data_IF_578247036989
#
_entry.id   IF_578247036989
#
_cell.length_a   1.000
_cell.length_b   1.000
_cell.length_c   1.000
_cell.angle_alpha   90.00
_cell.angle_beta   90.00
_cell.angle_gamma   90.00
#
_symmetry.space_group_name_H-M   'P 1'
#
loop_
_entity.id
_entity.type
_entity.pdbx_description
1 polymer ?
#
# COMPACT_ATOMS: atom_id res chain seq x y z
N UNK A 1 -19.22 22.65 19.82
CA UNK A 1 -19.26 21.25 18.78
C UNK A 1 -18.74 22.02 17.23
N UNK A 2 -17.70 22.15 17.12
CA UNK A 2 -17.27 23.14 16.06
C UNK A 2 -17.15 21.62 15.20
N UNK A 3 -18.27 21.61 14.26
CA UNK A 3 -18.32 20.92 12.72
C UNK A 3 -17.83 21.30 11.78
N UNK A 4 -16.53 20.71 11.67
CA UNK A 4 -15.69 20.54 10.43
C UNK A 4 -16.61 21.22 8.90
N UNK A 5 -16.75 22.22 8.70
CA UNK A 5 -17.07 22.58 6.95
C UNK A 5 -17.34 21.72 6.60
N UNK A 6 -18.60 21.03 5.54
CA UNK A 6 -18.76 19.66 4.81
C UNK A 6 -17.42 20.15 3.71
N UNK A 7 -17.30 21.67 3.18
CA UNK A 7 -16.31 21.45 2.04
C UNK A 7 -14.91 21.03 1.97
N UNK A 8 -14.64 20.99 3.52
CA UNK A 8 -13.11 20.24 4.17
C UNK A 8 -12.60 19.28 4.05
N UNK A 9 -13.96 18.20 4.28
CA UNK A 9 -13.89 16.82 4.79
C UNK A 9 -14.17 16.43 3.43
N UNK A 10 -14.32 17.11 2.25
CA UNK A 10 -14.43 16.40 0.98
C UNK A 10 -13.30 16.65 0.29
N UNK A 11 -12.58 17.49 0.32
CA UNK A 11 -11.19 18.13 -0.28
C UNK A 11 -9.82 17.04 0.73
N UNK A 12 -9.94 16.51 1.90
CA UNK A 12 -9.37 15.80 2.89
C UNK A 12 -9.21 14.74 2.19
N UNK A 13 -10.45 14.00 1.84
CA UNK A 13 -10.85 12.93 1.56
C UNK A 13 -10.43 12.60 0.20
N UNK A 14 -10.34 13.77 -0.81
CA UNK A 14 -9.55 13.59 -2.55
C UNK A 14 -8.10 13.28 -2.64
N UNK A 15 -7.88 14.22 -1.53
CA UNK A 15 -6.08 13.89 -1.55
C UNK A 15 -6.16 12.94 -1.14
N UNK A 16 -6.05 12.42 0.04
CA UNK A 16 -6.28 10.97 0.66
C UNK A 16 -6.21 9.83 -0.25
N UNK A 17 -7.04 9.81 -1.23
CA UNK A 17 -7.41 8.76 -1.86
C UNK A 17 -6.31 9.04 -3.02
N UNK A 18 -6.32 10.27 -3.59
CA UNK A 18 -5.00 10.24 -4.93
C UNK A 18 -3.84 10.24 -4.40
N UNK A 19 -3.45 10.70 -3.27
CA UNK A 19 -2.02 9.57 -2.08
C UNK A 19 -2.16 8.70 -1.84
N UNK A 20 -3.05 7.62 -2.16
CA UNK A 20 -2.88 6.41 -2.48
C UNK A 20 -2.59 5.42 -3.19
N UNK A 21 -3.58 5.95 -4.51
CA UNK A 21 -3.84 5.54 -5.91
C UNK A 21 -1.81 6.06 -6.13
N UNK A 22 -1.28 6.81 -5.83
CA UNK A 22 0.03 7.22 -6.19
C UNK A 22 0.85 6.66 -5.75
N UNK A 23 1.01 6.14 -4.58
CA UNK A 23 1.48 5.25 -3.63
C UNK A 23 1.86 4.12 -4.06
N UNK A 24 0.44 3.30 -4.39
CA UNK A 24 0.18 2.42 -5.27
C UNK A 24 1.37 2.13 -7.00
N UNK A 25 0.86 3.43 -7.53
CA UNK A 25 1.78 3.28 -8.65
C UNK A 25 2.95 3.59 -8.38
N UNK A 26 4.02 3.67 -8.25
CA UNK A 26 4.63 4.23 -7.74
C UNK A 26 5.26 2.94 -7.11
N UNK A 27 4.77 2.14 -5.81
CA UNK A 27 5.29 1.09 -5.43
C UNK A 27 5.15 -0.33 -6.71
N UNK A 28 4.35 -0.20 -7.19
CA UNK A 28 4.35 -1.80 -8.57
C UNK A 28 5.49 -1.36 -9.31
N UNK A 29 5.80 0.22 -9.64
CA UNK A 29 7.15 0.78 -10.95
C UNK A 29 8.27 0.28 -10.13
N UNK A 30 8.28 0.59 -8.96
CA UNK A 30 10.04 0.89 -8.08
C UNK A 30 10.01 -1.23 -7.68
N UNK A 31 9.07 -1.55 -7.49
CA UNK A 31 9.41 -3.24 -7.22
C UNK A 31 9.47 -3.64 -8.02
N UNK A 32 8.56 -3.52 -9.64
CA UNK A 32 9.18 -3.79 -10.48
C UNK A 32 10.59 -3.74 -11.71
N UNK A 33 10.84 -2.65 -11.12
CA UNK A 33 12.44 -2.67 -11.75
C UNK A 33 13.43 -2.88 -11.15
N UNK A 34 13.30 -3.08 -9.54
CA UNK A 34 13.57 -3.65 -8.52
C UNK A 34 14.15 -4.79 -8.77
N UNK A 35 13.15 -5.66 -9.00
CA UNK A 35 12.87 -7.43 -9.35
C UNK A 35 13.67 -7.62 -10.44
N UNK A 36 13.22 -6.57 -12.15
CA UNK A 36 14.04 -6.54 -13.10
C UNK A 36 15.71 -6.53 -12.68
N UNK A 37 15.75 -6.00 -12.44
CA UNK A 37 17.72 -5.30 -12.13
C UNK A 37 18.28 -6.03 -11.11
N UNK A 38 17.66 -6.40 -10.38
CA UNK A 38 18.16 -8.08 -9.34
C UNK A 38 18.04 -9.18 -10.44
N UNK A 39 16.84 -9.87 -11.43
CA UNK A 39 17.20 -10.66 -11.77
C UNK A 39 18.26 -10.85 -13.03
N UNK A 40 18.61 -9.39 -13.50
CA UNK A 40 19.64 -9.66 -14.86
C UNK A 40 21.02 -9.56 -14.00
N UNK A 41 21.28 -9.25 -12.41
CA UNK A 41 22.22 -9.11 -12.16
C UNK A 41 22.70 -10.42 -11.46
N UNK A 42 21.62 -11.75 -11.50
CA UNK A 42 21.82 -13.14 -11.09
C UNK A 42 21.70 -14.02 -11.73
N UNK A 43 20.99 -13.53 -13.09
CA UNK A 43 20.91 -14.49 -13.83
C UNK A 43 22.19 -14.77 -14.93
N UNK A 44 22.85 -16.17 -14.81
CA UNK A 44 23.98 -16.52 -15.57
C UNK A 44 23.44 -16.83 -16.95
N UNK A 45 24.61 -16.62 -17.78
CA UNK A 45 23.92 -16.19 -19.29
C UNK A 45 24.92 -17.18 -19.96
N UNK A 46 24.52 -18.69 -20.39
CA UNK A 46 25.59 -19.50 -21.04
C UNK A 46 26.38 -18.73 -22.14
N UNK A 47 27.46 -19.29 -22.48
CA UNK A 47 28.32 -18.33 -23.07
C UNK A 47 28.29 -19.32 -24.87
N UNK A 48 28.21 -20.55 -24.82
CA UNK A 48 27.24 -20.75 -25.98
C UNK A 48 26.20 -20.04 -26.39
N UNK A 49 25.02 -19.80 -26.17
CA UNK A 49 23.99 -18.59 -26.50
C UNK A 49 24.28 -17.66 -28.21
N UNK A 50 24.32 -17.33 -28.80
CA UNK A 50 23.41 -16.66 -29.91
C UNK A 50 23.59 -14.99 -28.93
N UNK A 51 24.02 -14.00 -29.59
CA UNK A 51 23.91 -12.49 -28.99
C UNK A 51 22.45 -12.44 -28.76
N UNK A 52 21.68 -12.54 -29.85
CA UNK A 52 20.28 -12.35 -29.48
C UNK A 52 19.64 -13.17 -28.24
N UNK A 53 19.86 -14.27 -27.98
CA UNK A 53 19.07 -15.31 -27.12
C UNK A 53 19.74 -15.26 -25.52
N UNK A 54 21.31 -14.61 -25.85
CA UNK A 54 21.94 -13.68 -24.58
C UNK A 54 20.69 -12.51 -23.89
N UNK A 55 20.69 -11.61 -24.77
CA UNK A 55 19.84 -10.63 -24.69
C UNK A 55 18.67 -10.87 -24.12
N UNK A 56 17.66 -11.58 -24.95
CA UNK A 56 16.41 -12.69 -24.27
C UNK A 56 16.30 -13.45 -22.75
N UNK A 57 17.69 -13.77 -22.43
CA UNK A 57 17.72 -14.18 -21.24
C UNK A 57 17.89 -13.57 -20.21
N UNK A 58 18.78 -12.24 -20.72
CA UNK A 58 19.29 -10.98 -19.90
C UNK A 58 17.88 -10.19 -19.32
N UNK A 59 16.68 -10.22 -20.78
CA UNK A 59 16.08 -9.50 -20.42
C UNK A 59 14.63 -9.75 -19.08
N UNK A 60 14.18 -11.16 -19.12
CA UNK A 60 13.51 -11.49 -18.63
C UNK A 60 13.35 -13.19 -18.44
N UNK A 61 12.97 -13.79 -17.53
CA UNK A 61 12.45 -14.61 -17.47
C UNK A 61 11.91 -15.67 -18.31
N UNK A 62 10.60 -15.05 -18.61
CA UNK A 62 9.85 -15.30 -19.76
C UNK A 62 10.59 -15.23 -21.43
N UNK A 63 10.96 -14.10 -21.42
CA UNK A 63 12.06 -14.02 -22.57
C UNK A 63 12.79 -15.32 -22.47
N UNK A 64 14.07 -15.89 -21.27
CA UNK A 64 15.06 -16.52 -21.07
C UNK A 64 14.25 -18.30 -21.88
N UNK A 65 12.70 -18.53 -21.01
CA UNK A 65 12.19 -19.72 -21.40
C UNK A 65 11.43 -19.64 -22.20
N UNK A 66 11.36 -19.06 -23.62
CA UNK A 66 11.74 -18.99 -25.35
C UNK A 66 12.32 -19.60 -25.90
N UNK A 67 14.05 -19.18 -25.19
CA UNK A 67 15.16 -19.43 -25.86
C UNK A 67 15.65 -20.23 -25.77
N UNK A 68 15.40 -21.32 -24.07
CA UNK A 68 15.90 -22.16 -23.34
C UNK A 68 15.16 -23.63 -23.58
N UNK A 69 15.60 -24.24 -23.16
CA UNK A 69 14.67 -25.62 -23.25
C UNK A 69 14.40 -25.90 -21.35
N UNK A 70 13.02 -26.10 -21.18
CA UNK A 70 12.71 -25.69 -20.23
C UNK A 70 13.29 -26.94 -19.26
N UNK A 71 13.75 -27.91 -19.87
CA UNK A 71 14.57 -29.11 -19.30
C UNK A 71 15.81 -28.85 -18.57
N UNK A 72 16.15 -28.00 -19.08
CA UNK A 72 18.21 -27.42 -18.91
C UNK A 72 18.13 -27.00 -17.87
N UNK A 73 19.36 -27.39 -17.50
CA UNK A 73 20.39 -26.76 -16.13
C UNK A 73 19.89 -24.90 -16.19
N UNK A 74 20.33 -24.23 -17.84
CA UNK A 74 20.21 -22.91 -17.78
C UNK A 74 18.68 -22.21 -17.62
N UNK A 75 17.54 -22.93 -17.80
CA UNK A 75 16.29 -22.67 -17.39
C UNK A 75 15.86 -22.83 -15.73
N UNK A 76 16.62 -23.66 -15.49
CA UNK A 76 16.69 -24.39 -13.67
C UNK A 76 17.37 -22.83 -13.24
N UNK A 77 18.77 -22.37 -13.77
CA UNK A 77 19.12 -21.35 -13.40
C UNK A 77 19.03 -19.91 -12.96
N UNK A 78 18.08 -19.55 -14.20
CA UNK A 78 16.98 -18.49 -14.79
C UNK A 78 15.68 -18.33 -13.65
N UNK A 79 15.25 -19.51 -13.45
CA UNK A 79 13.98 -19.39 -12.48
C UNK A 79 14.31 -19.72 -11.14
N UNK A 80 15.70 -19.51 -10.55
CA UNK A 80 16.25 -19.39 -9.58
C UNK A 80 16.97 -18.01 -8.79
N UNK A 81 17.37 -17.56 -10.11
CA UNK A 81 18.02 -16.55 -10.52
C UNK A 81 16.48 -15.20 -10.22
N UNK A 82 15.57 -15.35 -10.69
CA UNK A 82 14.37 -14.84 -10.37
C UNK A 82 13.53 -14.76 -9.30
N UNK A 83 13.59 -16.05 -8.50
CA UNK A 83 12.83 -16.88 -7.80
C UNK A 83 13.61 -15.88 -5.98
N UNK A 84 15.18 -15.59 -6.26
CA UNK A 84 16.44 -14.75 -5.42
C UNK A 84 16.00 -13.31 -5.71
N UNK A 85 15.56 -12.88 -6.86
CA UNK A 85 15.41 -10.94 -6.99
C UNK A 85 14.08 -11.41 -6.21
N UNK A 86 13.29 -11.79 -6.70
CA UNK A 86 11.36 -11.89 -5.65
C UNK A 86 12.04 -11.77 -4.42
N UNK A 87 12.59 -12.60 -3.44
CA UNK A 87 12.78 -12.67 -2.66
C UNK A 87 13.60 -11.68 -1.51
N UNK A 88 14.70 -11.26 -2.26
CA UNK A 88 15.20 -9.77 -2.00
C UNK A 88 14.45 -9.13 -2.26
N UNK A 89 13.90 -8.33 -3.52
CA UNK A 89 12.48 -7.56 -3.63
C UNK A 89 11.60 -7.26 -2.24
N UNK A 90 10.65 -8.68 -2.19
CA UNK A 90 10.09 -8.59 -1.17
C UNK A 90 10.74 -8.14 0.49
N UNK A 91 12.09 -8.60 0.79
CA UNK A 91 12.78 -8.66 1.90
C UNK A 91 13.03 -6.63 1.88
N UNK A 92 13.54 -6.45 1.08
CA UNK A 92 13.30 -4.44 0.90
C UNK A 92 12.13 -4.47 1.17
N UNK A 93 10.94 -4.63 0.02
CA UNK A 93 9.28 -4.12 0.57
C UNK A 93 8.60 -3.87 2.19
N UNK A 94 9.48 -5.24 2.64
CA UNK A 94 8.85 -5.48 4.00
C UNK A 94 9.83 -4.47 5.11
N UNK A 95 10.80 -4.14 4.95
CA UNK A 95 11.85 -3.54 5.70
C UNK A 95 11.39 -1.90 5.35
N UNK A 96 10.90 -1.28 4.52
CA UNK A 96 10.57 -0.07 3.78
C UNK A 96 9.00 0.05 4.51
N UNK A 97 8.36 -1.13 4.88
CA UNK A 97 6.77 -0.85 5.29
C UNK A 97 7.28 -0.71 6.85
N UNK A 98 8.06 -1.47 7.59
CA UNK A 98 8.35 -1.53 8.88
C UNK A 98 9.18 0.10 9.41
N UNK A 99 9.98 0.50 8.21
CA UNK A 99 10.18 1.90 8.62
C UNK A 99 8.80 2.89 8.33
N UNK A 100 8.53 2.63 7.75
CA UNK A 100 7.41 3.83 7.40
C UNK A 100 5.79 3.38 8.44
N UNK A 101 6.05 2.39 8.92
CA UNK A 101 5.12 2.09 10.14
C UNK A 101 5.61 2.85 11.44
N UNK A 102 6.92 2.71 11.67
CA UNK A 102 7.53 3.06 13.21
C UNK A 102 7.37 4.68 12.75
N UNK A 103 7.72 5.41 11.73
CA UNK A 103 7.77 7.33 11.10
C UNK A 103 6.34 7.26 11.59
N UNK A 104 4.96 6.16 11.23
CA UNK A 104 3.74 6.65 11.70
C UNK A 104 3.90 6.45 12.63
N UNK A 105 3.77 5.76 13.90
CA UNK A 105 3.74 5.16 14.98
C UNK A 105 4.55 6.96 16.10
N UNK A 106 5.83 7.29 15.50
CA UNK A 106 6.12 8.28 16.01
C UNK A 106 5.78 9.67 15.60
N UNK A 107 4.92 9.65 14.72
CA UNK A 107 4.22 11.18 14.17
C UNK A 107 2.82 11.20 14.76
N UNK A 108 2.34 9.91 15.01
CA UNK A 108 0.81 10.24 15.55
C UNK A 108 0.99 10.53 17.14
N UNK A 109 0.24 11.73 17.61
CA UNK A 109 0.74 11.90 18.62
C UNK A 109 -0.75 10.85 19.22
N UNK A 110 -0.76 9.99 20.53
CA UNK A 110 -1.63 9.26 21.24
C UNK A 110 -2.77 10.37 21.95
N UNK A 111 -3.67 11.18 21.57
CA UNK A 111 -4.53 11.36 21.98
C UNK A 111 -5.03 10.68 22.97
N UNK A 112 -4.95 11.09 24.31
CA UNK A 112 -5.91 10.05 25.12
C UNK A 112 -7.27 10.12 24.86
N UNK A 113 -8.03 8.96 24.56
CA UNK A 113 -9.40 8.71 24.37
C UNK A 113 -10.08 9.68 25.21
N UNK A 114 -11.23 11.01 24.62
CA UNK A 114 -11.93 11.78 25.58
C UNK A 114 -12.87 10.72 25.97
N UNK A 115 -12.72 10.07 27.35
CA UNK A 115 -13.82 9.07 28.43
C UNK A 115 -14.78 10.46 28.23
N UNK A 116 -15.96 9.88 27.77
CA UNK A 116 -17.62 10.63 27.56
C UNK A 116 -17.88 10.79 29.02
N UNK A 117 -17.61 11.98 29.73
CA UNK A 117 -17.67 12.52 31.14
C UNK A 117 -19.17 12.08 31.51
N UNK A 118 -19.08 11.24 32.62
CA UNK A 118 -20.80 10.66 33.28
C UNK A 118 -21.88 11.76 33.68
N UNK A 119 -22.06 12.53 32.27
CA UNK A 119 -23.27 13.48 32.53
C UNK A 119 -23.52 14.36 31.21
N UNK A 120 -22.81 13.99 30.35
CA UNK A 120 -23.36 14.38 28.80
C UNK A 120 -24.89 13.13 28.62
N UNK A 121 -25.44 13.64 29.25
CA UNK A 121 -26.63 12.67 28.80
C UNK A 121 -27.57 13.84 28.37
N UNK A 122 -27.98 13.65 26.87
CA UNK A 122 -29.36 14.31 26.38
C UNK A 122 -30.16 14.98 27.88
N UNK A 123 -30.10 16.03 27.85
CA UNK A 123 -31.35 17.00 28.71
C UNK A 123 -32.64 16.66 28.63
N UNK A 124 -33.10 16.06 29.54
CA UNK A 124 -34.54 16.30 29.62
C UNK A 124 -35.29 17.17 28.42
N UNK A 125 -35.98 17.05 27.39
CA UNK A 125 -36.85 18.08 27.02
C UNK A 125 -37.83 18.20 28.10
N UNK A 126 -37.78 19.48 28.53
CA UNK A 126 -39.06 20.08 29.35
C UNK A 126 -40.03 20.48 28.63
N UNK A 127 -41.06 19.28 28.84
CA UNK A 127 -42.29 19.46 27.97
C UNK A 127 -42.49 20.41 28.31
N UNK A 128 -42.94 21.49 27.74
CA UNK A 128 -43.81 22.67 28.34
C UNK A 128 -44.79 22.39 28.24
N UNK A 129 -45.72 22.98 29.67
CA UNK A 129 -46.70 22.42 29.85
C UNK A 129 -48.07 23.05 29.25
N UNK A 130 -49.11 22.47 28.28
CA UNK A 130 -50.37 23.06 28.45
C UNK A 130 -50.88 23.30 29.24
N UNK A 131 -51.05 24.63 29.63
CA UNK A 131 -51.87 24.98 30.70
C UNK A 131 -53.08 25.09 29.57
N UNK A 132 -53.77 24.12 29.97
CA UNK A 132 -55.36 24.76 29.36
C UNK A 132 -55.78 25.43 30.62
N UNK A 133 -56.20 26.96 30.01
CA UNK A 133 -56.76 27.65 30.78
C UNK A 133 -58.28 27.02 30.60
N UNK A 134 -59.23 26.86 31.21
CA UNK A 134 -60.35 26.07 31.04
C UNK A 134 -61.10 27.41 32.02
N UNK A 135 -61.69 28.03 31.45
CA UNK A 135 -62.70 29.43 32.21
C UNK A 135 -63.76 30.05 31.00
N UNK A 136 -64.73 29.55 31.13
CA UNK A 136 -65.57 30.42 30.84
C UNK A 136 -66.69 29.88 29.68
N UNK A 137 -67.98 29.21 30.70
CA UNK A 137 -69.23 29.13 30.52
C UNK A 137 -69.92 28.95 28.87
#
# INVERSE_FOLDING_TARGET
>A
VSAAPARKAGAVSAITETAYEFGVVLGIALLGSLVTGLYRALVTVPAWLSAADRAAVQDSLASALTVLDPASTAAQAAREAFAQAMQTASLVAAVLMLAAAVVAWRLIPSSPGRTARPGDGPTPIREAGTDHDERDR
#
